data_IF_948362803974
#
_entry.id   IF_948362803974
#
_cell.length_a   1.000
_cell.length_b   1.000
_cell.length_c   1.000
_cell.angle_alpha   90.00
_cell.angle_beta   90.00
_cell.angle_gamma   90.00
#
_symmetry.space_group_name_H-M   'P 1'
#
loop_
_entity.id
_entity.type
_entity.pdbx_description
1 polymer ?
#
# COMPACT_ATOMS: atom_id res chain seq x y z
N UNK A 1 19.19 15.23 -50.30
CA UNK A 1 18.01 15.03 -49.72
C UNK A 1 17.63 13.60 -48.77
N UNK A 2 18.77 13.13 -48.38
CA UNK A 2 18.92 11.97 -47.43
C UNK A 2 18.52 12.63 -45.88
N UNK A 3 19.47 13.73 -45.82
CA UNK A 3 19.91 13.87 -44.34
C UNK A 3 18.52 14.35 -43.53
N UNK A 4 17.55 14.82 -44.26
CA UNK A 4 16.19 14.72 -43.65
C UNK A 4 15.55 14.22 -43.06
N UNK A 5 15.33 12.79 -43.64
CA UNK A 5 14.86 11.89 -43.81
C UNK A 5 15.27 11.07 -42.12
N UNK A 6 16.46 10.99 -42.11
CA UNK A 6 16.95 10.70 -41.02
C UNK A 6 17.19 11.23 -39.94
N UNK A 7 16.72 12.89 -39.62
CA UNK A 7 16.43 13.63 -38.43
C UNK A 7 14.68 13.41 -38.40
N UNK A 8 13.83 13.10 -39.07
CA UNK A 8 12.33 13.04 -38.70
C UNK A 8 12.61 11.72 -38.05
N UNK A 9 13.04 10.51 -38.76
CA UNK A 9 12.73 9.35 -38.26
C UNK A 9 13.57 9.28 -36.75
N UNK A 10 14.60 9.94 -36.20
CA UNK A 10 14.89 10.16 -35.13
C UNK A 10 14.23 10.53 -34.12
N UNK A 11 13.84 11.94 -33.99
CA UNK A 11 12.24 12.55 -33.76
C UNK A 11 11.09 11.22 -33.39
N UNK A 12 10.71 11.64 -34.61
CA UNK A 12 9.79 9.98 -34.55
C UNK A 12 9.87 8.81 -32.99
N UNK A 13 11.86 8.51 -33.18
CA UNK A 13 11.51 7.23 -32.41
C UNK A 13 11.55 7.94 -30.50
N UNK A 14 11.93 9.12 -30.69
CA UNK A 14 12.01 9.85 -29.20
C UNK A 14 10.91 9.85 -28.97
N UNK A 15 10.03 10.37 -29.91
CA UNK A 15 8.20 10.60 -29.02
C UNK A 15 8.06 9.09 -29.25
N UNK A 16 8.13 8.09 -29.35
CA UNK A 16 7.61 6.46 -28.90
C UNK A 16 7.88 6.24 -27.47
N UNK A 17 9.16 6.77 -26.94
CA UNK A 17 9.31 6.91 -25.47
C UNK A 17 8.85 7.09 -24.22
N UNK A 18 7.95 8.02 -24.68
CA UNK A 18 7.09 8.69 -23.41
C UNK A 18 5.79 7.85 -22.84
N UNK A 19 5.77 6.89 -22.60
CA UNK A 19 4.70 6.08 -22.47
C UNK A 19 5.45 5.46 -21.12
N UNK A 20 4.48 5.83 -20.66
CA UNK A 20 4.79 5.25 -19.01
C UNK A 20 5.93 5.42 -18.02
N UNK A 21 5.79 6.53 -17.20
CA UNK A 21 6.85 6.33 -16.19
C UNK A 21 5.18 6.54 -15.37
N UNK A 22 5.34 5.16 -14.72
CA UNK A 22 4.34 5.16 -13.55
C UNK A 22 5.04 5.59 -12.49
N UNK A 23 4.75 6.72 -12.12
CA UNK A 23 4.98 7.81 -10.78
C UNK A 23 4.38 6.96 -9.88
N UNK A 24 5.96 6.30 -8.99
CA UNK A 24 5.99 5.69 -7.88
C UNK A 24 5.65 7.36 -6.73
N UNK A 25 4.08 7.57 -6.76
CA UNK A 25 3.74 8.52 -5.51
C UNK A 25 4.30 8.28 -4.16
N UNK A 26 5.23 8.66 -3.96
CA UNK A 26 5.58 8.77 -2.60
C UNK A 26 4.59 9.34 -1.44
N UNK A 27 3.93 10.10 -1.99
CA UNK A 27 2.58 10.29 -1.64
C UNK A 27 2.13 9.20 -1.31
N UNK A 28 1.54 8.49 -0.40
CA UNK A 28 0.53 7.30 0.07
C UNK A 28 -1.40 8.63 -0.61
N UNK A 29 -1.54 7.47 -1.52
CA UNK A 29 -2.99 7.66 -2.01
C UNK A 29 -3.87 7.67 -1.00
N UNK A 30 -4.90 8.51 -0.50
CA UNK A 30 -6.12 8.45 0.58
C UNK A 30 -6.71 7.26 -0.10
N UNK A 31 -7.50 6.67 0.90
CA UNK A 31 -8.51 5.44 0.69
C UNK A 31 -9.66 5.58 1.33
N UNK A 32 -10.58 4.49 1.21
CA UNK A 32 -11.86 4.73 2.19
C UNK A 32 -11.92 2.78 2.48
N UNK A 33 -11.53 2.30 1.29
CA UNK A 33 -11.06 0.59 1.51
C UNK A 33 -10.17 -0.21 0.81
N UNK A 34 -9.65 -0.87 1.59
CA UNK A 34 -8.86 -1.93 0.77
C UNK A 34 -8.63 -2.16 -0.89
N UNK A 35 -9.97 -2.00 -1.69
CA UNK A 35 -10.10 -1.73 -3.08
C UNK A 35 -9.69 -0.47 -3.63
N UNK A 36 -9.46 0.34 -3.10
CA UNK A 36 -8.87 1.85 -3.38
C UNK A 36 -7.56 1.69 -3.78
N UNK A 37 -6.65 0.78 -3.35
CA UNK A 37 -4.61 0.32 -2.94
C UNK A 37 -4.80 -0.41 -4.02
N UNK A 38 -3.47 -0.51 -4.47
CA UNK A 38 -2.86 -1.20 -4.98
C UNK A 38 -2.59 -2.90 -4.28
N UNK A 39 -2.32 -3.77 -5.17
CA UNK A 39 -1.73 -5.46 -4.87
C UNK A 39 -0.97 -4.79 -3.71
N UNK A 40 -0.50 -6.12 -2.95
CA UNK A 40 0.38 -5.87 -1.73
C UNK A 40 0.25 -4.52 -0.63
N UNK A 41 -0.89 -3.75 -0.59
CA UNK A 41 -1.18 -2.58 -0.20
C UNK A 41 -2.39 -2.58 0.57
N UNK A 42 -2.42 -2.02 1.58
CA UNK A 42 -3.69 -1.96 2.65
C UNK A 42 -4.34 -0.43 2.82
N UNK A 43 -5.92 -0.21 3.06
CA UNK A 43 -6.05 1.07 3.31
C UNK A 43 -5.45 1.36 5.43
N UNK A 44 -5.30 2.27 5.63
CA UNK A 44 -4.65 2.70 6.82
C UNK A 44 -5.09 4.06 7.48
N UNK A 45 -6.27 4.30 8.67
CA UNK A 45 -5.87 5.24 9.22
C UNK A 45 -4.68 5.24 10.30
N UNK A 46 -3.95 6.54 10.37
CA UNK A 46 -3.33 7.28 11.33
C UNK A 46 -3.83 7.49 12.64
N UNK A 47 -2.96 7.11 13.79
CA UNK A 47 -3.43 7.41 14.94
C UNK A 47 -3.80 9.29 15.45
N UNK A 48 -4.00 10.33 14.55
CA UNK A 48 -4.26 11.32 15.02
C UNK A 48 -5.40 11.40 14.69
N UNK A 49 -6.10 12.80 15.28
CA UNK A 49 -7.34 13.26 15.30
C UNK A 49 -7.21 13.72 13.85
N UNK A 50 -8.45 13.48 12.77
CA UNK A 50 -8.05 14.00 11.28
C UNK A 50 -7.43 13.36 10.83
N UNK A 51 -6.59 12.34 11.33
CA UNK A 51 -6.08 11.52 9.66
C UNK A 51 -6.90 11.35 8.74
N UNK A 52 -6.04 11.00 7.98
CA UNK A 52 -6.95 11.28 6.39
C UNK A 52 -6.43 9.40 6.07
N UNK A 53 -7.24 8.75 5.95
CA UNK A 53 -6.47 7.04 5.40
C UNK A 53 -6.06 6.67 4.34
N UNK A 54 -5.01 6.16 4.40
CA UNK A 54 -4.09 6.33 3.26
C UNK A 54 -3.45 4.76 2.89
N UNK A 55 -3.28 4.54 1.90
CA UNK A 55 -2.84 3.41 1.08
C UNK A 55 -0.94 3.22 1.40
N UNK A 56 -0.38 1.73 2.32
CA UNK A 56 0.37 1.59 2.69
C UNK A 56 0.44 -0.07 2.47
N UNK A 57 1.97 -0.45 2.45
CA UNK A 57 2.21 -1.35 2.08
C UNK A 57 2.22 -2.18 2.81
N UNK A 58 1.95 -3.80 3.04
CA UNK A 58 1.70 -5.01 3.62
C UNK A 58 3.18 -5.17 4.35
N UNK A 59 2.97 -5.48 5.52
CA UNK A 59 4.33 -5.62 6.21
C UNK A 59 4.97 -6.85 6.08
N UNK A 60 6.22 -6.62 5.73
CA UNK A 60 7.42 -7.52 5.42
C UNK A 60 7.87 -8.45 6.20
N UNK A 61 9.07 -9.21 6.53
CA UNK A 61 9.71 -9.72 7.67
C UNK A 61 10.40 -8.22 8.27
N UNK A 62 10.45 -8.51 9.76
CA UNK A 62 11.23 -8.16 10.20
C UNK A 62 10.22 -6.71 10.78
N UNK A 63 9.26 -6.24 9.71
CA UNK A 63 8.49 -4.85 10.09
C UNK A 63 7.59 -4.89 11.04
N UNK A 64 7.06 -3.93 11.43
CA UNK A 64 6.30 -3.85 12.65
C UNK A 64 5.57 -3.83 12.40
N UNK A 65 4.34 -4.39 13.41
CA UNK A 65 3.17 -4.83 13.20
C UNK A 65 2.45 -4.89 14.63
N UNK A 66 1.32 -5.40 14.41
CA UNK A 66 0.21 -5.08 15.62
C UNK A 66 -0.69 -6.24 15.58
N UNK A 67 -0.43 -7.29 16.60
CA UNK A 67 -1.48 -8.32 16.71
C UNK A 67 -2.39 -7.96 16.67
N UNK A 68 -2.97 -7.20 17.95
CA UNK A 68 -4.89 -6.88 17.62
C UNK A 68 -5.20 -6.15 16.60
N UNK A 69 -4.52 -5.83 15.19
CA UNK A 69 -4.83 -5.06 14.59
C UNK A 69 -5.89 -5.64 13.15
N UNK A 70 -6.98 -5.76 13.84
CA UNK A 70 -8.38 -6.21 13.45
C UNK A 70 -8.84 -5.22 12.18
N UNK A 71 -9.07 -5.36 11.54
CA UNK A 71 -9.77 -4.24 10.29
C UNK A 71 -11.17 -4.14 10.53
N UNK A 72 -11.69 -2.42 10.59
CA UNK A 72 -12.96 -2.05 11.09
C UNK A 72 -13.23 -0.91 10.10
N UNK A 73 -14.55 -1.05 10.26
CA UNK A 73 -15.72 -0.49 9.46
C UNK A 73 -16.29 1.10 10.65
N UNK A 74 -15.91 2.42 10.02
CA UNK A 74 -16.09 3.27 10.89
C UNK A 74 -16.32 4.11 10.12
N UNK A 75 -17.21 5.93 10.59
CA UNK A 75 -17.35 7.28 9.98
C UNK A 75 -16.56 8.11 10.97
N UNK A 76 -15.76 8.85 10.13
CA UNK A 76 -15.13 10.21 10.48
C UNK A 76 -15.13 10.80 10.15
N UNK A 77 -15.55 11.74 10.89
CA UNK A 77 -15.72 13.51 11.41
C UNK A 77 -15.04 13.92 11.44
N UNK A 78 -14.94 14.93 10.01
CA UNK A 78 -14.00 16.02 10.12
C UNK A 78 -14.47 17.39 10.15
N UNK A 79 -13.64 18.51 10.37
CA UNK A 79 -13.93 19.95 10.99
C UNK A 79 -14.98 20.48 10.61
N UNK A 80 -14.92 20.46 8.95
CA UNK A 80 -15.61 20.90 7.71
C UNK A 80 -16.92 20.74 7.75
N UNK A 81 -17.38 19.68 8.62
CA UNK A 81 -18.86 18.78 8.82
C UNK A 81 -18.74 17.95 7.66
N UNK A 82 -17.60 17.33 6.97
CA UNK A 82 -17.92 15.95 6.26
C UNK A 82 -17.59 14.99 7.22
N UNK A 83 -18.54 14.01 7.07
CA UNK A 83 -18.43 12.47 7.25
C UNK A 83 -18.13 11.32 6.40
N UNK A 84 -17.17 10.83 6.40
CA UNK A 84 -16.42 9.89 5.57
C UNK A 84 -16.84 8.77 6.21
N UNK A 85 -17.03 7.24 5.43
CA UNK A 85 -16.88 6.22 5.49
C UNK A 85 -15.98 5.69 5.04
N UNK A 86 -15.60 4.96 6.58
CA UNK A 86 -14.09 4.05 5.77
C UNK A 86 -14.52 2.71 6.37
N UNK A 87 -14.16 1.44 5.27
CA UNK A 87 -14.87 0.03 5.40
C UNK A 87 -12.96 -0.84 5.33
N UNK A 88 -13.05 -1.68 6.41
CA UNK A 88 -12.41 -2.45 6.41
C UNK A 88 -10.71 -1.95 6.44
N UNK A 89 -10.59 -0.67 7.46
CA UNK A 89 -9.41 0.27 7.76
C UNK A 89 -8.34 -0.95 8.40
N UNK A 90 -7.27 -0.65 8.39
CA UNK A 90 -6.28 -1.00 9.58
C UNK A 90 -5.74 0.05 10.29
N UNK A 91 -5.13 0.29 11.91
CA UNK A 91 -5.28 1.38 12.33
C UNK A 91 -3.44 1.39 12.30
N UNK A 92 -2.98 2.37 12.07
CA UNK A 92 -1.54 2.71 12.12
C UNK A 92 -0.49 2.03 11.21
N UNK A 93 -0.91 0.57 11.09
CA UNK A 93 -0.18 0.10 9.93
C UNK A 93 -1.02 -1.02 9.38
N UNK A 94 -0.55 -1.28 8.34
CA UNK A 94 -0.94 -2.40 7.57
C UNK A 94 -0.70 -4.15 8.02
N UNK A 95 -1.31 -4.89 7.90
CA UNK A 95 -1.13 -6.75 8.56
C UNK A 95 0.43 -6.73 8.03
N UNK A 96 0.65 -7.78 8.04
CA UNK A 96 2.03 -8.50 7.52
C UNK A 96 1.18 -9.44 6.44
N UNK A 97 2.18 -9.37 5.23
CA UNK A 97 2.04 -9.74 3.86
C UNK A 97 1.31 -11.38 3.70
N UNK A 98 0.98 -11.82 3.19
CA UNK A 98 0.34 -13.21 2.61
C UNK A 98 1.64 -14.21 3.13
N UNK A 99 1.58 -14.85 3.97
CA UNK A 99 2.27 -15.94 4.37
C UNK A 99 3.02 -15.67 5.75
N UNK A 100 3.26 -14.14 6.17
CA UNK A 100 3.37 -14.14 7.71
C UNK A 100 2.84 -14.02 8.59
N UNK A 101 2.87 -13.62 9.55
CA UNK A 101 2.48 -13.77 11.00
C UNK A 101 2.71 -12.71 11.86
N UNK A 102 2.32 -11.97 12.97
CA UNK A 102 2.70 -11.06 13.41
C UNK A 102 3.12 -11.29 14.84
N UNK A 103 4.69 -11.46 15.32
CA UNK A 103 5.27 -12.39 16.53
C UNK A 103 5.92 -11.38 16.70
N UNK A 104 5.30 -11.11 18.38
CA UNK A 104 6.45 -9.98 19.34
C UNK A 104 6.32 -8.90 18.85
N UNK A 105 5.25 -7.77 17.73
CA UNK A 105 5.10 -6.96 16.57
C UNK A 105 5.70 -7.05 15.99
N UNK A 106 6.46 -8.23 15.27
CA UNK A 106 7.17 -8.16 14.30
C UNK A 106 6.93 -9.20 12.99
N UNK A 107 6.85 -9.12 11.60
CA UNK A 107 6.46 -9.85 10.80
C UNK A 107 7.22 -10.64 11.28
N UNK A 108 6.73 -12.19 10.64
CA UNK A 108 7.64 -13.45 10.78
C UNK A 108 7.07 -14.27 10.04
N UNK A 109 7.91 -15.49 9.73
CA UNK A 109 7.45 -16.56 8.86
C UNK A 109 6.49 -17.67 9.81
N UNK A 110 5.50 -17.84 9.68
CA UNK A 110 4.92 -19.18 10.74
C UNK A 110 5.33 -19.92 10.81
N UNK A 111 6.38 -20.25 12.00
CA UNK A 111 7.31 -20.98 13.17
C UNK A 111 6.15 -22.25 13.43
N UNK A 112 4.67 -22.29 13.45
CA UNK A 112 4.02 -23.54 13.72
C UNK A 112 4.65 -24.47 12.79
N UNK A 113 4.95 -24.89 11.47
CA UNK A 113 5.40 -25.89 10.47
C UNK A 113 7.14 -26.36 11.17
N UNK A 114 7.84 -25.28 11.89
CA UNK A 114 8.99 -26.32 12.14
C UNK A 114 8.84 -27.63 13.52
N UNK A 115 7.75 -26.78 14.34
CA UNK A 115 6.86 -27.71 15.91
C UNK A 115 6.25 -29.23 15.29
N UNK A 116 6.17 -29.24 14.11
CA UNK A 116 5.42 -31.02 13.61
C UNK A 116 6.33 -31.81 13.23
N UNK A 117 7.91 -31.09 13.32
CA UNK A 117 8.59 -32.57 12.64
C UNK A 117 9.49 -33.17 13.73
N UNK A 118 9.52 -32.89 15.06
CA UNK A 118 10.10 -33.37 15.64
C UNK A 118 9.70 -34.46 17.03
N UNK A 119 8.50 -35.09 16.40
CA UNK A 119 8.19 -36.37 16.95
C UNK A 119 8.34 -37.79 15.94
#
# INVERSE_FOLDING_TARGET
MSIALYSVAFMALTFLSCSQVKGYSLAASECRSPSDCGPGECCVLGMMRYSMAQCMPMGQVEDYCRDDNTPENRTLYYPNGEAVEVVDIHTHVCPCDDGLQCVDNFCAMDESYENNYLY
#
